data_IF_083902251051
#
_entry.id   IF_083902251051
#
_cell.length_a   1.000
_cell.length_b   1.000
_cell.length_c   1.000
_cell.angle_alpha   90.00
_cell.angle_beta   90.00
_cell.angle_gamma   90.00
#
_symmetry.space_group_name_H-M   'P 1'
#
loop_
_entity.id
_entity.type
_entity.pdbx_description
1 polymer ?
#
# COMPACT_ATOMS: atom_id res chain seq x y z
N UNK A 1 58.33 -10.05 -51.47
CA UNK A 1 57.74 -8.26 -51.19
C UNK A 1 57.11 -8.72 -49.95
N UNK A 2 56.92 -8.15 -48.51
CA UNK A 2 56.47 -8.45 -47.47
C UNK A 2 55.32 -7.52 -47.48
N UNK A 3 53.84 -7.46 -47.05
CA UNK A 3 53.12 -7.16 -45.97
C UNK A 3 52.12 -7.99 -46.13
N UNK A 4 51.54 -7.72 -44.65
CA UNK A 4 51.56 -6.69 -44.02
C UNK A 4 50.42 -7.60 -42.62
N UNK A 5 50.68 -7.74 -41.38
CA UNK A 5 50.09 -8.01 -40.44
C UNK A 5 48.73 -7.81 -39.98
N UNK A 6 47.94 -8.01 -39.65
CA UNK A 6 46.96 -7.34 -38.59
C UNK A 6 46.14 -8.56 -38.15
N UNK A 7 45.56 -8.98 -36.69
CA UNK A 7 45.12 -9.79 -36.12
C UNK A 7 43.63 -9.17 -36.42
N UNK A 8 42.59 -9.88 -36.40
CA UNK A 8 41.21 -9.26 -36.56
C UNK A 8 40.36 -9.98 -35.57
N UNK A 9 40.17 -10.13 -34.21
CA UNK A 9 38.99 -9.96 -33.17
C UNK A 9 37.60 -10.81 -33.61
N UNK A 10 38.12 -12.13 -32.38
CA UNK A 10 36.76 -12.82 -32.40
C UNK A 10 35.84 -11.93 -32.31
N UNK A 11 34.55 -11.86 -32.70
CA UNK A 11 33.47 -11.13 -32.87
C UNK A 11 32.36 -12.11 -32.02
N UNK A 12 32.02 -12.03 -31.04
CA UNK A 12 30.70 -11.46 -30.76
C UNK A 12 29.26 -12.67 -30.80
N UNK A 13 29.26 -13.01 -29.59
CA UNK A 13 28.33 -13.65 -29.10
C UNK A 13 28.18 -13.66 -27.50
N UNK A 14 28.48 -13.26 -27.24
CA UNK A 14 28.26 -13.19 -25.27
C UNK A 14 26.56 -12.09 -25.09
N UNK A 15 25.90 -13.09 -25.49
CA UNK A 15 23.93 -12.50 -25.47
C UNK A 15 23.83 -12.63 -24.18
N UNK A 16 24.13 -11.76 -23.37
CA UNK A 16 24.21 -11.28 -21.86
C UNK A 16 22.39 -11.49 -21.83
N UNK A 17 22.05 -11.86 -21.47
CA UNK A 17 20.61 -12.32 -20.52
C UNK A 17 20.49 -11.04 -19.73
N UNK A 18 20.08 -9.39 -20.10
CA UNK A 18 19.59 -8.83 -19.16
C UNK A 18 18.22 -8.99 -18.76
N UNK A 19 18.49 -9.85 -17.78
CA UNK A 19 17.09 -9.44 -16.81
C UNK A 19 16.71 -8.61 -16.33
N UNK A 20 15.62 -7.47 -16.96
CA UNK A 20 15.36 -6.66 -16.24
C UNK A 20 14.25 -7.26 -15.55
N UNK A 21 14.91 -6.72 -14.17
CA UNK A 21 14.21 -7.42 -12.44
C UNK A 21 13.51 -5.79 -12.58
N UNK A 22 12.47 -5.46 -12.84
CA UNK A 22 11.55 -4.92 -12.35
C UNK A 22 11.63 -4.99 -10.91
N UNK A 23 11.50 -4.35 -10.18
CA UNK A 23 11.58 -4.12 -8.52
C UNK A 23 9.98 -3.55 -8.89
N UNK A 24 8.92 -4.05 -8.40
CA UNK A 24 7.39 -3.67 -8.05
C UNK A 24 7.66 -3.12 -6.65
N UNK A 25 7.79 -1.60 -6.75
CA UNK A 25 7.83 -0.98 -5.62
C UNK A 25 6.62 -1.57 -4.14
N UNK A 26 7.04 -1.69 -3.16
CA UNK A 26 5.55 -2.10 -2.09
C UNK A 26 5.58 -1.44 -0.98
N UNK A 27 4.47 -0.89 -0.30
CA UNK A 27 3.96 0.24 0.38
C UNK A 27 3.82 -1.00 2.08
N UNK A 28 4.35 -0.58 2.64
CA UNK A 28 4.40 -0.77 3.94
C UNK A 28 3.07 -0.12 4.73
N UNK A 29 1.44 -0.24 4.32
CA UNK A 29 0.59 0.38 5.22
C UNK A 29 0.59 0.04 6.48
N UNK A 30 0.56 1.00 7.94
CA UNK A 30 0.70 0.35 9.12
C UNK A 30 -0.58 1.48 9.93
N UNK A 31 -0.73 0.97 10.83
CA UNK A 31 -2.11 1.82 11.79
C UNK A 31 -2.57 0.90 12.91
N UNK A 32 -3.22 1.37 13.84
CA UNK A 32 -3.81 0.83 14.94
C UNK A 32 -5.42 1.21 14.52
N UNK A 33 -6.28 -0.02 15.65
CA UNK A 33 -7.88 0.08 15.80
C UNK A 33 -7.93 0.22 17.31
N UNK A 34 -8.65 1.05 17.58
CA UNK A 34 -9.19 1.44 18.57
C UNK A 34 -10.34 1.68 19.04
N UNK A 35 -11.00 1.63 20.21
CA UNK A 35 -12.35 1.84 20.63
C UNK A 35 -12.34 3.07 21.18
N UNK A 36 -13.30 3.76 20.79
CA UNK A 36 -13.66 4.86 20.97
C UNK A 36 -14.62 5.13 21.82
N UNK A 37 -14.76 4.59 23.24
CA UNK A 37 -15.28 4.64 24.54
C UNK A 37 -16.41 5.82 24.84
N UNK A 38 -15.42 7.54 24.59
CA UNK A 38 -15.82 8.43 24.86
C UNK A 38 -16.67 8.76 23.91
N UNK A 39 -16.64 8.21 22.56
CA UNK A 39 -17.35 9.04 21.30
C UNK A 39 -16.72 10.54 21.03
N UNK A 40 -15.44 10.80 21.16
CA UNK A 40 -14.65 11.96 20.87
C UNK A 40 -14.01 12.36 19.25
N UNK A 41 -14.29 11.43 19.08
CA UNK A 41 -12.94 11.15 17.79
C UNK A 41 -11.73 11.09 17.59
N UNK A 42 -10.94 10.33 18.45
CA UNK A 42 -9.64 10.75 18.54
C UNK A 42 -8.96 9.64 20.22
N UNK A 43 -8.01 9.21 19.87
CA UNK A 43 -7.09 8.36 21.11
C UNK A 43 -7.21 9.08 22.07
N UNK A 44 -7.07 8.90 22.86
CA UNK A 44 -7.22 9.16 24.74
C UNK A 44 -6.22 8.74 24.96
N UNK A 45 -6.00 9.00 26.78
CA UNK A 45 -5.47 8.00 27.61
C UNK A 45 -6.01 6.95 28.27
N UNK A 46 -7.23 7.38 27.94
CA UNK A 46 -8.17 5.76 28.67
C UNK A 46 -8.43 4.91 27.34
N UNK A 47 -7.58 5.01 25.97
CA UNK A 47 -7.63 4.38 24.63
C UNK A 47 -7.41 3.00 25.02
N UNK A 48 -8.71 1.85 24.98
CA UNK A 48 -8.36 0.65 24.81
C UNK A 48 -8.19 0.14 23.34
N UNK A 49 -6.91 -0.85 22.59
CA UNK A 49 -6.48 -0.82 20.73
C UNK A 49 -7.54 -2.55 21.29
N UNK A 50 -8.11 -2.62 19.51
CA UNK A 50 -9.07 -3.76 19.34
C UNK A 50 -7.92 -4.55 18.92
N UNK A 51 -7.77 -6.29 19.15
CA UNK A 51 -7.26 -6.76 18.59
C UNK A 51 -7.96 -7.55 17.70
N UNK A 52 -7.58 -8.43 16.38
CA UNK A 52 -8.74 -9.34 15.72
C UNK A 52 -9.55 -7.97 14.96
N UNK A 53 -9.34 -6.85 14.77
CA UNK A 53 -9.94 -5.95 14.01
C UNK A 53 -9.88 -6.04 13.00
N UNK A 54 -11.01 -6.63 11.84
CA UNK A 54 -10.39 -6.80 10.05
C UNK A 54 -10.79 -5.31 9.58
N UNK A 55 -9.17 -5.21 8.93
CA UNK A 55 -9.29 -3.52 7.98
C UNK A 55 -8.77 -4.16 6.65
N UNK A 56 -9.04 -3.50 5.76
CA UNK A 56 -8.64 -3.53 4.40
C UNK A 56 -7.52 -2.09 3.80
N UNK A 57 -7.26 -2.08 3.09
CA UNK A 57 -6.73 -0.96 2.29
C UNK A 57 -7.80 -1.43 0.99
N UNK A 58 -8.42 -0.14 0.42
CA UNK A 58 -9.30 -0.43 -1.01
C UNK A 58 -8.68 0.66 -1.79
N UNK A 59 -7.96 0.15 -3.19
CA UNK A 59 -8.06 1.20 -3.63
C UNK A 59 -8.84 1.30 -5.18
N UNK A 60 -9.68 2.82 -5.16
CA UNK A 60 -10.36 3.03 -6.11
C UNK A 60 -9.88 3.37 -7.43
N UNK A 61 -10.31 3.69 -8.36
CA UNK A 61 -9.58 4.01 -9.95
C UNK A 61 -10.28 5.97 -9.76
N UNK A 62 -9.75 6.94 -9.27
CA UNK A 62 -10.50 8.00 -9.65
C UNK A 62 -11.11 8.64 -10.53
N UNK A 63 -11.11 8.40 -11.79
CA UNK A 63 -12.15 8.84 -12.54
C UNK A 63 -13.23 7.65 -12.66
N UNK A 64 -13.29 6.74 -12.49
CA UNK A 64 -14.36 5.36 -12.89
C UNK A 64 -15.07 5.48 -11.41
N UNK A 65 -14.11 5.37 -10.46
CA UNK A 65 -15.07 4.86 -9.61
C UNK A 65 -14.96 3.35 -9.22
N UNK A 66 -14.27 2.78 -10.04
CA UNK A 66 -13.82 1.30 -9.93
C UNK A 66 -12.84 1.02 -9.01
N UNK A 67 -13.16 -0.19 -7.89
CA UNK A 67 -12.24 -0.80 -7.00
C UNK A 67 -11.18 -1.56 -7.71
N UNK A 68 -10.17 -1.50 -8.06
CA UNK A 68 -9.12 -1.86 -8.71
C UNK A 68 -8.65 -2.73 -8.10
N UNK A 69 -7.96 -2.23 -6.33
CA UNK A 69 -7.29 -3.29 -5.44
C UNK A 69 -7.62 -3.50 -4.54
N UNK A 70 -7.82 -4.31 -3.78
CA UNK A 70 -7.59 -4.20 -2.35
C UNK A 70 -7.00 -5.54 -1.70
N UNK A 71 -6.44 -5.16 -0.35
CA UNK A 71 -5.66 -6.50 0.29
C UNK A 71 -6.61 -6.25 1.82
N UNK A 72 -6.58 -7.29 2.55
CA UNK A 72 -6.99 -7.46 3.91
C UNK A 72 -6.15 -7.25 4.79
N UNK A 73 -6.11 -7.14 5.95
CA UNK A 73 -5.22 -7.16 7.31
C UNK A 73 -6.11 -7.02 8.21
N UNK A 74 -5.43 -7.75 9.20
CA UNK A 74 -6.19 -8.17 10.91
C UNK A 74 -4.82 -7.47 11.96
N UNK A 75 -5.74 -6.77 13.16
CA UNK A 75 -5.31 -6.44 14.06
C UNK A 75 -4.21 -7.57 15.04
N UNK A 76 -3.16 -7.15 15.78
CA UNK A 76 -2.35 -8.03 16.12
C UNK A 76 -2.99 -7.71 17.63
N UNK A 77 -2.21 -8.69 18.68
CA UNK A 77 -2.37 -8.56 20.27
C UNK A 77 -2.53 -6.92 20.51
N UNK A 78 -1.41 -5.87 19.81
CA UNK A 78 -1.70 -4.53 20.58
C UNK A 78 -2.25 -3.78 19.58
N UNK A 79 -3.27 -4.51 18.44
CA UNK A 79 -4.41 -3.64 17.61
C UNK A 79 -3.90 -2.98 16.80
N UNK A 80 -2.63 -3.64 16.61
CA UNK A 80 -1.76 -2.55 15.01
C UNK A 80 -2.14 -3.57 13.58
N UNK A 81 -1.65 -3.10 12.84
CA UNK A 81 -1.75 -4.12 11.53
C UNK A 81 -0.59 -3.73 10.53
N UNK A 82 -0.10 -4.21 9.64
CA UNK A 82 0.77 -4.13 8.46
C UNK A 82 0.04 -4.48 7.39
N UNK A 83 -0.23 -4.27 6.35
CA UNK A 83 -0.38 -4.71 5.33
C UNK A 83 0.55 -4.28 4.28
N UNK A 84 0.47 -4.94 3.38
CA UNK A 84 1.73 -4.90 2.48
C UNK A 84 0.66 -4.27 1.08
N UNK A 85 1.17 -3.65 0.13
CA UNK A 85 0.19 -3.34 -0.92
C UNK A 85 1.27 -3.37 -1.68
N UNK A 86 1.46 -3.70 -3.38
CA UNK A 86 2.44 -4.03 -4.25
C UNK A 86 2.11 -3.06 -5.51
N UNK A 87 3.25 -3.04 -6.12
CA UNK A 87 2.75 -1.91 -7.11
C UNK A 87 2.63 -0.15 -7.08
N UNK A 88 2.71 0.60 -8.19
CA UNK A 88 2.38 1.93 -7.82
C UNK A 88 0.74 2.05 -8.00
N UNK A 89 0.17 3.32 -7.29
CA UNK A 89 -1.64 3.62 -7.22
C UNK A 89 -1.83 4.64 -8.03
N UNK A 90 -0.44 5.58 -8.41
CA UNK A 90 -0.75 7.19 -9.00
C UNK A 90 -2.44 7.06 -9.39
N UNK A 91 -2.94 6.23 -10.09
CA UNK A 91 -4.42 6.48 -10.73
C UNK A 91 -5.58 6.06 -9.86
N UNK A 92 -5.02 5.87 -8.95
CA UNK A 92 -5.97 5.56 -7.41
C UNK A 92 -6.18 6.19 -6.22
N UNK A 93 -7.15 6.57 -5.63
CA UNK A 93 -7.64 6.37 -4.55
C UNK A 93 -7.48 5.65 -3.29
N UNK A 94 -6.33 5.44 -2.94
CA UNK A 94 -6.04 4.47 -1.82
C UNK A 94 -6.99 4.85 -0.24
N UNK A 95 -7.41 4.28 0.71
CA UNK A 95 -8.24 4.23 1.63
C UNK A 95 -7.74 2.84 2.39
N UNK A 96 -7.68 3.10 3.40
CA UNK A 96 -7.41 2.13 4.95
C UNK A 96 -8.99 2.60 5.37
N UNK A 97 -9.63 0.99 5.54
CA UNK A 97 -10.89 1.19 5.87
C UNK A 97 -11.64 0.00 7.16
N UNK A 98 -12.24 0.35 7.98
CA UNK A 98 -12.65 -0.30 9.47
C UNK A 98 -13.54 -1.53 8.84
N UNK A 99 -13.34 -2.77 8.74
CA UNK A 99 -14.28 -3.51 8.06
C UNK A 99 -14.76 -4.29 9.46
N UNK A 100 -14.53 -4.82 10.06
CA UNK A 100 -15.00 -5.34 11.54
C UNK A 100 -14.02 -5.20 12.72
N UNK A 101 -14.95 -4.91 13.48
CA UNK A 101 -14.32 -5.15 15.54
C UNK A 101 -14.55 -6.85 15.69
N UNK A 102 -13.42 -7.11 16.30
CA UNK A 102 -13.62 -8.39 17.36
C UNK A 102 -14.41 -8.09 18.63
N UNK A 103 -14.38 -6.71 18.81
CA UNK A 103 -14.99 -7.20 20.94
C UNK A 103 -16.29 -6.73 20.40
N UNK A 104 -17.23 -7.22 21.17
CA UNK A 104 -19.16 -7.41 21.39
C UNK A 104 -19.29 -6.29 21.35
N UNK A 105 -18.53 -4.99 22.04
CA UNK A 105 -18.91 -4.32 23.14
C UNK A 105 -18.39 -3.00 22.36
N UNK A 106 -17.92 -3.10 21.34
CA UNK A 106 -17.09 -1.89 20.20
C UNK A 106 -17.16 -2.40 19.06
N UNK A 107 -18.46 -2.74 18.67
CA UNK A 107 -19.05 -3.22 17.22
C UNK A 107 -19.47 -2.06 15.89
N UNK A 108 -19.87 -0.99 16.67
CA UNK A 108 -20.60 -0.17 15.47
C UNK A 108 -18.80 0.72 15.34
N UNK A 109 -19.32 0.52 13.54
CA UNK A 109 -18.47 1.40 13.06
C UNK A 109 -19.28 2.52 12.74
N UNK A 110 -18.37 3.99 13.15
CA UNK A 110 -19.31 5.46 13.00
C UNK A 110 -18.71 5.46 11.28
N UNK A 111 -19.54 5.73 10.24
CA UNK A 111 -19.91 6.41 9.19
C UNK A 111 -18.62 7.77 8.80
N UNK A 112 -17.36 7.70 8.03
CA UNK A 112 -16.62 9.25 8.08
C UNK A 112 -15.51 9.20 9.01
N UNK A 113 -15.72 8.15 9.93
CA UNK A 113 -14.54 7.96 10.76
C UNK A 113 -13.98 6.72 10.87
N UNK A 114 -14.72 5.66 9.57
CA UNK A 114 -14.44 4.34 9.55
C UNK A 114 -12.64 4.09 8.60
N UNK A 115 -12.82 5.33 7.86
CA UNK A 115 -11.46 5.31 6.89
C UNK A 115 -10.31 6.14 6.83
N UNK A 116 -9.58 6.44 6.23
CA UNK A 116 -8.22 7.19 5.90
C UNK A 116 -7.58 7.17 4.60
N UNK A 117 -7.37 7.75 4.46
CA UNK A 117 -6.73 8.29 2.74
C UNK A 117 -5.04 7.56 3.04
N UNK A 118 -4.64 7.06 2.24
CA UNK A 118 -3.29 6.76 1.68
C UNK A 118 -2.39 7.08 1.24
N UNK A 119 -1.45 7.90 0.93
CA UNK A 119 -0.68 8.18 -0.69
C UNK A 119 0.14 7.14 -1.38
N UNK A 120 -0.19 6.09 -2.04
CA UNK A 120 0.83 4.97 -2.42
C UNK A 120 1.22 4.88 -3.74
N UNK A 121 1.83 6.35 -3.86
CA UNK A 121 2.67 6.87 -4.96
C UNK A 121 3.72 6.97 -4.92
N UNK A 122 4.93 6.69 -6.05
CA UNK A 122 6.28 6.69 -6.00
C UNK A 122 6.97 8.07 -6.47
N UNK A 123 5.79 8.65 -7.36
CA UNK A 123 6.49 10.06 -7.96
C UNK A 123 5.75 11.33 -6.97
N UNK A 124 6.23 12.44 -7.04
CA UNK A 124 5.78 13.33 -6.56
C UNK A 124 4.11 13.77 -7.14
N UNK A 125 3.17 13.72 -6.75
CA UNK A 125 1.80 13.60 -7.29
C UNK A 125 1.30 15.31 -7.91
N UNK A 126 2.08 15.68 -9.02
CA UNK A 126 1.18 17.07 -9.49
C UNK A 126 0.36 17.13 -8.54
N UNK A 127 -0.57 17.63 -7.64
CA UNK A 127 -2.29 18.13 -8.03
C UNK A 127 -2.11 19.30 -8.63
N UNK A 128 -2.86 18.93 -9.87
CA UNK A 128 -2.94 19.92 -11.26
C UNK A 128 -4.96 20.67 -10.22
N UNK A 129 -4.13 22.03 -10.11
CA UNK A 129 -6.05 22.34 -9.48
C UNK A 129 -6.78 23.07 -10.36
N UNK A 130 -7.45 23.01 -11.32
CA UNK A 130 -8.25 23.81 -12.10
C UNK A 130 -9.17 24.63 -11.56
#
# INVERSE_FOLDING_TARGET
>A
MAMTKFELIGTLCLISSIALVSSSDTFSVQGRVYCDTCRVGFETNITEYVSGAKVKVECTHFTTNKVEHHNEGVTDSTGSYKINVVDDHENEICEVVLVESSLENCKEIEIGRDRAQVLLANEAVEMQLE
#
